data_IF_317182818597
#
_entry.id   IF_317182818597
#
_cell.length_a   1.000
_cell.length_b   1.000
_cell.length_c   1.000
_cell.angle_alpha   90.00
_cell.angle_beta   90.00
_cell.angle_gamma   90.00
#
_symmetry.space_group_name_H-M   'P 1'
#
loop_
_entity.id
_entity.type
_entity.pdbx_description
1 polymer ?
#
# COMPACT_ATOMS: atom_id res chain seq x y z
N UNK A 1 -25.40 0.83 -19.97
CA UNK A 1 -23.92 0.19 -20.45
C UNK A 1 -23.11 -1.06 -19.71
N UNK A 2 -23.87 -1.94 -19.47
CA UNK A 2 -23.41 -3.28 -18.27
C UNK A 2 -22.53 -3.89 -18.47
N UNK A 3 -21.58 -4.05 -20.27
CA UNK A 3 -20.23 -4.26 -20.47
C UNK A 3 -19.43 -3.56 -20.58
N UNK A 4 -19.49 -2.41 -20.82
CA UNK A 4 -18.78 -0.73 -20.66
C UNK A 4 -17.77 -0.53 -19.53
N UNK A 5 -19.01 -0.70 -18.69
CA UNK A 5 -19.13 -0.56 -16.67
C UNK A 5 -18.11 -1.59 -16.14
N UNK A 6 -18.58 -2.86 -16.69
CA UNK A 6 -17.61 -3.94 -16.22
C UNK A 6 -15.89 -3.49 -16.91
N UNK A 7 -15.86 -3.41 -17.56
CA UNK A 7 -14.83 -3.07 -18.55
C UNK A 7 -13.63 -1.97 -17.63
N UNK A 8 -14.48 -0.60 -17.94
CA UNK A 8 -14.05 0.62 -16.61
C UNK A 8 -13.55 0.49 -15.69
N UNK A 9 -14.42 -0.74 -14.83
CA UNK A 9 -14.01 -1.00 -13.78
C UNK A 9 -12.95 -1.94 -13.37
N UNK A 10 -12.24 -2.46 -14.67
CA UNK A 10 -11.15 -3.71 -14.62
C UNK A 10 -10.39 -2.63 -14.37
N UNK A 11 -10.54 -1.31 -15.38
CA UNK A 11 -9.06 -0.55 -15.89
C UNK A 11 -8.57 0.40 -15.06
N UNK A 12 -10.14 1.25 -14.52
CA UNK A 12 -9.78 2.63 -13.69
C UNK A 12 -8.98 2.01 -12.23
N UNK A 13 -9.20 0.69 -11.57
CA UNK A 13 -8.44 0.76 -10.34
C UNK A 13 -7.28 0.75 -10.83
N UNK A 14 -6.63 0.64 -11.70
CA UNK A 14 -5.23 -0.06 -12.02
C UNK A 14 -4.66 1.17 -11.77
N UNK A 15 -3.35 1.27 -10.64
CA UNK A 15 -2.36 2.43 -10.76
C UNK A 15 -1.62 2.57 -11.92
N UNK A 16 -1.55 3.82 -12.32
CA UNK A 16 -0.97 4.79 -13.09
C UNK A 16 0.52 4.80 -12.92
N UNK A 17 0.82 5.17 -11.61
CA UNK A 17 1.73 5.33 -11.24
C UNK A 17 2.37 4.15 -10.75
N UNK A 18 4.15 4.04 -10.45
CA UNK A 18 4.67 2.95 -10.08
C UNK A 18 5.01 3.35 -9.11
N UNK A 19 4.43 3.79 -7.50
CA UNK A 19 4.66 4.23 -6.64
C UNK A 19 3.08 4.50 -5.52
N UNK A 20 1.83 3.81 -5.95
CA UNK A 20 0.96 3.50 -5.07
C UNK A 20 0.69 3.72 -3.76
N UNK A 21 2.22 3.25 -2.95
CA UNK A 21 2.20 3.22 -1.88
C UNK A 21 3.15 4.17 -1.05
N UNK A 22 3.75 5.19 -1.36
CA UNK A 22 4.56 6.24 -1.30
C UNK A 22 4.19 7.09 -0.13
N UNK A 23 3.05 7.25 0.05
CA UNK A 23 2.46 7.49 1.12
C UNK A 23 2.81 6.75 2.66
N UNK A 24 2.55 5.44 2.22
CA UNK A 24 2.57 4.25 3.29
C UNK A 24 3.70 4.14 3.97
N UNK A 25 4.63 3.94 2.85
CA UNK A 25 6.24 3.44 2.72
C UNK A 25 6.88 4.73 3.48
N UNK A 26 6.70 6.19 3.30
CA UNK A 26 7.25 7.08 3.58
C UNK A 26 6.90 7.28 5.69
N UNK A 27 5.56 7.15 5.66
CA UNK A 27 5.33 6.78 6.98
C UNK A 27 5.67 5.54 7.69
N UNK A 28 5.65 4.55 7.21
CA UNK A 28 6.66 3.50 7.52
C UNK A 28 7.95 3.47 7.90
N UNK A 29 8.67 3.86 7.17
CA UNK A 29 10.03 4.18 7.12
C UNK A 29 10.34 5.12 8.49
N UNK A 30 9.06 6.14 8.77
CA UNK A 30 9.11 6.57 10.01
C UNK A 30 9.56 6.26 11.46
N UNK A 31 8.39 4.88 11.02
CA UNK A 31 8.33 3.61 12.46
C UNK A 31 9.61 2.78 12.56
N UNK A 32 10.20 2.78 11.53
CA UNK A 32 11.32 1.39 10.62
C UNK A 32 12.46 2.31 11.30
N UNK A 33 12.94 3.66 10.92
CA UNK A 33 14.24 3.56 11.37
C UNK A 33 13.68 5.10 12.54
N UNK A 34 13.36 5.51 12.48
CA UNK A 34 13.48 6.75 13.85
C UNK A 34 13.57 6.14 15.21
N UNK A 35 12.56 5.40 15.30
CA UNK A 35 12.39 4.56 16.59
C UNK A 35 13.50 3.29 16.80
N UNK A 36 14.80 3.31 16.25
CA UNK A 36 15.60 1.36 16.60
C UNK A 36 14.79 0.53 16.96
N UNK A 37 13.36 0.44 16.47
CA UNK A 37 12.40 -0.60 16.63
C UNK A 37 13.11 -1.59 15.21
N UNK A 38 13.70 -2.32 15.11
CA UNK A 38 14.27 -2.97 14.04
C UNK A 38 13.49 -4.15 13.66
N UNK A 39 12.50 -4.13 13.50
CA UNK A 39 11.33 -5.08 13.41
C UNK A 39 11.67 -5.76 12.12
N UNK A 40 11.68 -6.76 12.17
CA UNK A 40 12.06 -8.28 11.17
C UNK A 40 11.32 -7.67 10.29
N UNK A 41 11.86 -7.92 8.85
CA UNK A 41 11.10 -7.55 7.51
C UNK A 41 9.68 -8.28 7.48
N UNK A 42 9.64 -9.37 8.23
CA UNK A 42 8.32 -10.39 8.17
C UNK A 42 7.34 -9.32 8.91
N UNK A 43 7.08 -8.71 9.94
CA UNK A 43 6.75 -8.16 11.40
C UNK A 43 6.29 -6.87 10.65
N UNK A 44 7.27 -6.14 10.20
CA UNK A 44 7.11 -5.03 9.59
C UNK A 44 6.26 -4.88 7.93
N UNK A 45 5.54 -6.19 7.34
CA UNK A 45 4.81 -6.40 6.21
C UNK A 45 3.24 -6.63 6.84
N UNK A 46 3.30 -7.38 7.60
CA UNK A 46 2.16 -7.87 8.23
C UNK A 46 1.29 -6.64 9.04
N UNK A 47 2.40 -5.57 9.43
CA UNK A 47 2.09 -4.29 10.18
C UNK A 47 0.77 -3.71 8.74
N UNK A 48 2.09 -3.77 7.80
CA UNK A 48 1.63 -2.41 6.70
C UNK A 48 0.48 -3.04 6.11
N UNK A 49 0.18 -4.35 6.15
CA UNK A 49 -0.60 -5.04 5.47
C UNK A 49 -1.83 -4.76 6.40
N UNK A 50 -1.82 -4.75 7.73
CA UNK A 50 -2.99 -4.22 8.55
C UNK A 50 -3.58 -2.65 8.47
N UNK A 51 -2.28 -2.27 8.28
CA UNK A 51 -2.54 -0.68 8.42
C UNK A 51 -3.15 0.17 6.96
N UNK A 52 -3.00 -1.03 5.51
CA UNK A 52 -3.14 -0.88 4.58
C UNK A 52 -4.94 -1.19 4.71
N UNK A 53 -5.83 -1.98 5.59
CA UNK A 53 -6.73 -2.24 5.69
C UNK A 53 -7.84 -1.76 6.88
N UNK A 54 -7.16 -0.78 7.27
CA UNK A 54 -8.02 0.10 8.32
C UNK A 54 -8.21 1.49 7.62
#
# INVERSE_FOLDING_TARGET
>A
YPVLSRIALKFLPIQGSSIPCEHAFSDAGLTDTKWHVHLLPKNFGDIQTVKGTY
#
